data_IF_159761227631
#
_entry.id   IF_159761227631
#
_cell.length_a   1.000
_cell.length_b   1.000
_cell.length_c   1.000
_cell.angle_alpha   90.00
_cell.angle_beta   90.00
_cell.angle_gamma   90.00
#
_symmetry.space_group_name_H-M   'P 1'
#
loop_
_entity.id
_entity.type
_entity.pdbx_description
1 polymer ?
#
# COMPACT_ATOMS: atom_id res chain seq x y z
N UNK A 1 -14.94 22.41 1.01
CA UNK A 1 -13.61 21.50 2.05
C UNK A 1 -14.53 19.95 2.47
N UNK A 2 -13.41 19.11 2.48
CA UNK A 2 -13.75 17.79 2.47
C UNK A 2 -13.70 17.92 4.05
N UNK A 3 -14.78 17.09 4.78
CA UNK A 3 -14.29 16.86 6.34
C UNK A 3 -13.37 15.73 6.40
N UNK A 4 -13.28 15.71 7.77
CA UNK A 4 -12.07 14.57 8.35
C UNK A 4 -12.45 13.50 8.62
N UNK A 5 -12.53 12.35 8.33
CA UNK A 5 -12.71 10.85 8.45
C UNK A 5 -12.47 10.48 9.78
N UNK A 6 -13.65 9.87 10.86
CA UNK A 6 -13.40 9.12 11.90
C UNK A 6 -12.36 7.93 11.69
N UNK A 7 -11.31 7.63 12.43
CA UNK A 7 -10.99 6.41 12.08
C UNK A 7 -11.82 5.31 12.40
N UNK A 8 -11.67 3.48 11.32
CA UNK A 8 -12.41 2.87 11.32
C UNK A 8 -13.60 3.01 10.87
N UNK A 9 -14.58 4.09 10.58
CA UNK A 9 -16.01 4.13 10.69
C UNK A 9 -16.28 4.81 9.62
N UNK A 10 -15.48 5.92 8.94
CA UNK A 10 -16.08 6.43 7.72
C UNK A 10 -15.36 6.06 6.40
N UNK A 11 -15.67 5.99 5.17
CA UNK A 11 -15.35 5.75 4.00
C UNK A 11 -14.93 7.22 3.37
N UNK A 12 -13.36 7.09 3.58
CA UNK A 12 -12.43 7.90 2.99
C UNK A 12 -12.88 8.17 1.53
N UNK A 13 -12.69 7.54 1.01
CA UNK A 13 -12.63 7.43 -0.63
C UNK A 13 -13.50 5.57 -1.18
N UNK A 14 -14.46 5.67 -2.55
CA UNK A 14 -14.31 4.31 -3.17
C UNK A 14 -13.54 4.67 -4.53
N UNK A 15 -13.44 3.05 -5.06
CA UNK A 15 -12.69 3.27 -6.50
C UNK A 15 -13.77 1.50 -6.94
N UNK A 16 -13.89 2.27 -7.92
CA UNK A 16 -14.45 1.57 -8.80
C UNK A 16 -13.73 1.51 -10.36
N UNK A 17 -13.87 0.57 -11.16
CA UNK A 17 -13.41 0.01 -12.66
C UNK A 17 -14.50 1.16 -13.57
N UNK A 18 -14.03 1.90 -14.21
CA UNK A 18 -15.05 2.40 -15.43
C UNK A 18 -14.31 2.46 -16.54
N UNK A 19 -14.84 1.59 -17.35
CA UNK A 19 -14.12 1.15 -19.12
C UNK A 19 -12.67 0.83 -18.72
N UNK A 20 -12.07 1.55 -19.52
CA UNK A 20 -10.24 1.14 -18.90
C UNK A 20 -9.99 2.17 -17.96
N UNK A 21 -10.47 2.80 -17.39
CA UNK A 21 -10.13 4.03 -16.05
C UNK A 21 -10.45 2.67 -14.76
N UNK A 22 -10.14 4.05 -13.90
CA UNK A 22 -10.46 3.63 -12.37
C UNK A 22 -11.22 5.20 -12.13
N UNK A 23 -12.58 5.08 -11.73
CA UNK A 23 -13.04 6.07 -10.61
C UNK A 23 -12.78 5.71 -9.38
N UNK A 24 -12.16 6.97 -8.70
CA UNK A 24 -11.76 7.21 -7.22
C UNK A 24 -12.50 8.54 -7.02
N UNK A 25 -13.52 8.59 -5.88
CA UNK A 25 -14.36 9.56 -5.03
C UNK A 25 -13.98 9.88 -4.05
N UNK A 26 -13.71 10.59 -3.72
CA UNK A 26 -12.70 10.96 -2.27
C UNK A 26 -14.12 11.92 -1.44
N UNK A 27 -14.57 11.16 -0.52
CA UNK A 27 -15.83 11.44 0.72
C UNK A 27 -15.25 12.59 1.95
N UNK A 28 -13.88 11.93 2.48
CA UNK A 28 -13.23 12.84 3.51
C UNK A 28 -11.43 12.94 3.47
N UNK A 29 -11.53 13.32 4.55
CA UNK A 29 -9.52 13.37 4.17
C UNK A 29 -9.04 12.84 5.77
N UNK A 30 -8.51 11.63 5.69
CA UNK A 30 -7.74 10.71 6.96
C UNK A 30 -7.09 11.61 7.50
N UNK A 31 -7.04 11.92 9.09
CA UNK A 31 -5.90 12.33 9.76
C UNK A 31 -4.67 12.13 9.25
N UNK A 32 -3.97 13.42 9.57
CA UNK A 32 -2.61 13.31 9.59
C UNK A 32 -1.65 12.35 10.34
N UNK A 33 -1.06 11.22 9.99
CA UNK A 33 -0.24 10.00 10.41
C UNK A 33 -1.16 8.96 10.21
N UNK A 34 -2.10 9.04 9.64
CA UNK A 34 -3.23 7.65 9.44
C UNK A 34 -2.15 7.17 8.02
N UNK A 35 -3.00 5.70 7.81
CA UNK A 35 -2.77 4.65 6.27
C UNK A 35 -4.49 4.70 6.20
N UNK A 36 -4.46 4.55 4.74
CA UNK A 36 -5.84 3.93 3.91
C UNK A 36 -5.52 2.40 4.17
N UNK A 37 -6.75 1.78 4.31
CA UNK A 37 -7.06 0.23 4.13
C UNK A 37 -8.83 0.36 3.50
N UNK A 38 -8.88 -0.81 2.68
CA UNK A 38 -9.61 -1.90 2.06
C UNK A 38 -10.62 -2.05 3.38
N UNK A 39 -11.69 -1.33 3.50
CA UNK A 39 -12.89 -1.79 4.42
C UNK A 39 -13.94 -2.88 3.52
N UNK A 40 -14.19 -2.94 2.50
CA UNK A 40 -15.44 -3.10 1.91
C UNK A 40 -15.48 -3.18 0.84
N UNK A 41 -15.60 -4.81 0.07
CA UNK A 41 -16.56 -5.05 -1.12
C UNK A 41 -17.56 -4.98 -1.60
N UNK A 42 -18.56 -3.95 -2.25
CA UNK A 42 -19.78 -4.11 -2.43
C UNK A 42 -20.12 -4.21 -4.32
N UNK A 43 -20.95 -5.61 -4.71
CA UNK A 43 -21.23 -5.75 -6.09
C UNK A 43 -22.52 -4.38 -6.39
N UNK A 44 -22.36 -3.91 -7.38
CA UNK A 44 -23.64 -3.27 -8.56
C UNK A 44 -23.70 -3.27 -9.52
N UNK A 45 -24.52 -3.31 -10.32
CA UNK A 45 -24.73 -3.43 -11.79
C UNK A 45 -24.82 -1.90 -12.56
N UNK A 46 -24.02 -2.95 -13.00
CA UNK A 46 -23.33 -1.36 -14.24
C UNK A 46 -24.46 -1.13 -15.23
N UNK A 47 -24.24 -0.06 -16.42
CA UNK A 47 -25.46 0.10 -17.12
C UNK A 47 -25.18 -0.58 -18.41
N UNK A 48 -24.40 -1.65 -18.00
CA UNK A 48 -24.19 -2.53 -19.37
C UNK A 48 -25.10 -4.15 -18.61
N UNK A 49 -25.60 -3.63 -17.35
CA UNK A 49 -26.38 -4.90 -17.04
C UNK A 49 -25.06 -6.34 -16.43
N UNK A 50 -24.02 -5.58 -16.05
CA UNK A 50 -22.88 -6.64 -15.50
C UNK A 50 -22.39 -6.35 -14.03
N UNK A 51 -22.18 -6.85 -13.76
CA UNK A 51 -21.57 -6.94 -12.20
C UNK A 51 -20.40 -6.51 -12.22
N UNK A 52 -20.21 -5.62 -11.85
CA UNK A 52 -19.17 -4.42 -11.23
C UNK A 52 -18.60 -4.37 -9.69
N UNK A 53 -17.52 -4.14 -9.37
CA UNK A 53 -16.83 -4.22 -7.92
C UNK A 53 -17.19 -2.64 -7.34
N UNK A 54 -17.39 -2.01 -6.33
CA UNK A 54 -17.18 -0.89 -5.88
C UNK A 54 -16.20 -1.01 -4.52
N UNK A 55 -14.90 -0.78 -4.12
CA UNK A 55 -13.87 -1.12 -2.89
C UNK A 55 -14.38 0.43 -2.23
N UNK A 56 -14.45 0.13 -1.16
CA UNK A 56 -14.86 1.37 -0.11
C UNK A 56 -13.36 1.27 0.62
N UNK A 57 -12.66 2.26 1.13
CA UNK A 57 -11.87 2.46 1.68
C UNK A 57 -11.89 3.30 3.28
N UNK A 58 -10.91 3.05 4.08
CA UNK A 58 -11.48 3.53 5.49
C UNK A 58 -9.84 4.01 5.85
N UNK A 59 -9.61 4.68 7.47
CA UNK A 59 -8.54 5.51 8.15
C UNK A 59 -8.12 4.24 9.19
N UNK A 60 -7.18 4.14 8.66
CA UNK A 60 -6.51 3.28 10.18
C UNK A 60 -5.44 4.80 11.16
N UNK A 61 -5.11 4.76 12.33
CA UNK A 61 -3.68 5.19 12.60
C UNK A 61 -2.80 4.36 12.54
N UNK A 62 -1.46 5.29 11.86
CA UNK A 62 -0.25 4.03 12.35
C UNK A 62 0.19 3.81 14.12
N UNK A 63 0.18 2.33 13.49
CA UNK A 63 0.26 2.22 15.46
C UNK A 63 1.89 1.89 14.48
N UNK A 64 3.45 1.99 16.18
CA UNK A 64 4.57 1.83 16.18
C UNK A 64 4.93 0.04 17.01
N UNK A 65 4.84 -0.35 15.49
CA UNK A 65 5.16 -2.04 16.30
C UNK A 65 6.22 -2.13 16.02
N UNK A 66 7.00 -2.74 17.17
CA UNK A 66 8.39 -3.17 17.31
C UNK A 66 9.06 -4.46 16.24
N UNK A 67 9.69 -4.91 15.37
CA UNK A 67 10.59 -5.55 14.47
C UNK A 67 10.92 -7.10 15.26
N UNK A 68 10.20 -7.82 15.61
CA UNK A 68 10.93 -9.38 15.53
C UNK A 68 12.19 -9.83 14.83
N UNK A 69 12.99 -10.38 15.69
CA UNK A 69 13.90 -10.85 15.00
C UNK A 69 13.87 -11.87 13.49
N UNK A 70 14.56 -11.14 12.63
CA UNK A 70 14.77 -11.25 11.11
C UNK A 70 13.39 -11.16 10.61
N UNK A 71 12.30 -10.79 11.12
CA UNK A 71 11.06 -10.20 10.53
C UNK A 71 11.55 -9.41 9.28
N UNK A 72 10.70 -9.37 8.18
CA UNK A 72 11.16 -8.33 6.98
C UNK A 72 10.40 -6.56 7.57
N UNK A 73 10.79 -5.87 7.76
CA UNK A 73 10.32 -4.31 8.12
C UNK A 73 9.08 -3.70 7.51
N UNK A 74 9.85 -3.76 5.76
CA UNK A 74 9.13 -3.45 4.68
C UNK A 74 9.06 -3.97 3.99
N UNK A 75 7.76 -4.33 3.21
CA UNK A 75 7.48 -4.78 1.78
C UNK A 75 7.32 -3.93 0.52
N UNK A 76 7.81 -4.55 -0.84
CA UNK A 76 7.34 -3.45 -1.67
C UNK A 76 6.78 -4.37 -2.97
N UNK A 77 5.73 -3.70 -3.15
CA UNK A 77 5.31 -4.45 -4.35
C UNK A 77 5.23 -3.07 -6.21
N UNK A 78 6.51 -4.05 -6.91
CA UNK A 78 6.80 -3.24 -7.90
C UNK A 78 6.31 -3.40 -9.24
N UNK A 79 5.47 -2.52 -9.68
CA UNK A 79 4.71 -2.62 -11.39
C UNK A 79 5.41 -1.96 -12.29
N UNK A 80 6.14 -2.62 -12.97
CA UNK A 80 6.54 -1.92 -14.25
C UNK A 80 6.50 -1.18 -15.53
N UNK A 81 5.74 0.15 -15.10
CA UNK A 81 5.24 0.48 -16.34
C UNK A 81 5.56 1.06 -17.39
N UNK A 82 6.94 1.70 -17.33
CA UNK A 82 8.18 1.74 -18.56
C UNK A 82 8.99 1.31 -18.20
N UNK A 83 10.10 1.24 -19.40
CA UNK A 83 11.61 0.52 -18.71
C UNK A 83 12.47 0.98 -18.11
N UNK A 84 11.98 2.29 -17.80
CA UNK A 84 12.85 3.54 -16.45
C UNK A 84 11.91 4.02 -15.49
N UNK A 85 10.21 3.04 -15.38
CA UNK A 85 9.70 3.93 -14.35
C UNK A 85 8.55 3.04 -13.82
N UNK A 86 8.97 2.87 -12.87
CA UNK A 86 7.86 1.84 -11.60
C UNK A 86 7.00 2.81 -10.91
N UNK A 87 5.93 1.89 -10.99
CA UNK A 87 4.85 2.15 -9.75
C UNK A 87 5.35 1.53 -8.46
N UNK A 88 5.65 1.76 -7.33
CA UNK A 88 5.75 0.92 -6.17
C UNK A 88 5.16 1.38 -5.02
N UNK A 89 4.31 0.47 -4.79
CA UNK A 89 3.22 0.14 -3.45
C UNK A 89 4.26 0.00 -2.38
N UNK A 90 4.41 0.60 -1.47
CA UNK A 90 5.30 0.12 0.49
C UNK A 90 4.48 -0.15 1.08
N UNK A 91 4.34 -1.36 2.27
CA UNK A 91 3.98 -1.50 3.22
C UNK A 91 5.28 -1.56 4.70
N UNK A 92 4.96 -0.31 5.16
CA UNK A 92 5.85 -0.49 6.39
C UNK A 92 5.30 -1.36 7.43
N UNK A 93 5.56 -2.17 7.83
CA UNK A 93 5.26 -3.47 8.68
C UNK A 93 5.76 -3.04 10.64
N UNK A 94 7.04 -2.25 10.83
CA UNK A 94 7.91 -2.28 11.81
C UNK A 94 8.65 -1.32 11.89
N UNK A 95 8.59 -1.17 12.99
CA UNK A 95 10.36 -0.19 13.31
C UNK A 95 11.26 -1.26 13.82
N UNK A 96 12.18 -1.17 12.93
CA UNK A 96 13.79 -1.94 13.43
C UNK A 96 14.09 -1.22 14.83
N UNK A 97 14.60 -2.21 15.63
CA UNK A 97 15.94 -1.97 16.97
C UNK A 97 16.64 -0.89 16.28
N UNK A 98 16.75 -0.11 17.92
CA UNK A 98 18.20 0.10 17.71
C UNK A 98 19.52 0.13 16.98
N UNK A 99 20.37 1.18 16.13
CA UNK A 99 21.24 0.83 15.48
C UNK A 99 20.61 0.25 14.25
N UNK A 100 19.87 0.07 13.63
CA UNK A 100 19.39 -0.77 12.35
C UNK A 100 18.44 0.29 11.69
N UNK A 101 18.35 0.35 10.47
CA UNK A 101 17.69 0.83 9.66
C UNK A 101 16.57 -0.18 8.84
N UNK A 102 15.89 0.71 8.34
CA UNK A 102 14.82 -0.40 7.22
C UNK A 102 14.36 -0.01 5.97
N UNK A 103 15.20 -0.51 4.95
CA UNK A 103 15.16 0.16 3.71
C UNK A 103 14.08 0.71 2.89
N UNK A 104 14.70 1.76 2.06
CA UNK A 104 13.46 2.91 1.70
C UNK A 104 12.95 2.50 0.23
N UNK A 105 14.07 1.89 -0.61
CA UNK A 105 13.99 1.59 -2.10
C UNK A 105 14.05 0.18 -2.00
N UNK A 106 13.51 -0.51 -2.95
CA UNK A 106 13.30 -1.88 -3.27
C UNK A 106 14.76 -2.41 -3.57
N UNK A 107 15.47 -1.60 -4.16
CA UNK A 107 17.13 -1.77 -4.25
C UNK A 107 18.20 -1.71 -3.23
N UNK A 108 17.60 -1.33 -2.42
CA UNK A 108 18.30 -1.08 -1.07
C UNK A 108 19.14 -2.45 -0.78
N UNK A 109 20.44 -2.69 -0.02
CA UNK A 109 20.89 -3.48 0.70
C UNK A 109 20.01 -3.55 1.45
N UNK A 110 19.81 -5.68 1.67
CA UNK A 110 19.17 -5.97 2.82
C UNK A 110 17.22 -5.82 2.05
N UNK A 111 17.24 -6.06 0.80
CA UNK A 111 16.06 -6.32 0.28
C UNK A 111 16.34 -7.23 -0.63
N UNK A 112 15.53 -8.09 -0.23
CA UNK A 112 15.15 -9.71 -0.93
C UNK A 112 14.03 -9.64 -1.89
N UNK A 113 14.04 -9.52 -3.32
CA UNK A 113 13.35 -10.20 -3.87
C UNK A 113 12.07 -12.01 -3.58
N UNK A 114 10.49 -11.48 -3.81
CA UNK A 114 10.08 -12.37 -3.22
C UNK A 114 9.32 -12.91 -4.39
N UNK A 115 8.16 -13.29 -4.88
CA UNK A 115 7.90 -13.62 -5.40
C UNK A 115 7.32 -12.44 -6.86
N UNK A 116 8.00 -13.11 -8.30
CA UNK A 116 7.50 -12.44 -9.61
C UNK A 116 6.35 -12.84 -10.29
N UNK A 117 5.18 -11.89 -10.51
CA UNK A 117 3.87 -12.03 -11.30
C UNK A 117 4.18 -11.42 -12.48
N UNK A 118 4.13 -12.21 -13.19
CA UNK A 118 5.11 -12.26 -14.53
C UNK A 118 3.68 -11.89 -15.64
N UNK A 119 2.19 -12.70 -15.69
CA UNK A 119 0.94 -12.11 -16.36
C UNK A 119 0.83 -10.34 -15.87
N UNK A 120 1.36 -9.42 -14.85
CA UNK A 120 0.82 -8.18 -14.31
C UNK A 120 2.36 -7.51 -14.32
N UNK A 121 3.47 -7.84 -14.67
CA UNK A 121 4.87 -6.95 -14.95
C UNK A 121 4.84 -6.52 -13.18
N UNK A 122 4.50 -7.76 -11.99
CA UNK A 122 4.95 -7.60 -11.45
C UNK A 122 5.79 -8.18 -10.30
N UNK A 123 6.96 -7.44 -9.42
CA UNK A 123 7.75 -8.35 -8.75
C UNK A 123 7.43 -7.77 -7.13
N UNK A 124 7.42 -8.62 -6.00
CA UNK A 124 7.13 -8.37 -4.90
C UNK A 124 8.58 -8.53 -4.09
N UNK A 125 9.04 -7.49 -3.06
CA UNK A 125 10.33 -7.48 -2.58
C UNK A 125 10.07 -7.21 -0.96
N UNK A 126 11.11 -7.73 -0.32
CA UNK A 126 11.12 -7.99 1.46
C UNK A 126 12.24 -7.09 2.09
N UNK A 127 12.12 -6.30 2.72
CA UNK A 127 13.18 -5.70 3.04
C UNK A 127 13.33 -5.82 4.65
N UNK A 128 14.75 -5.83 5.18
CA UNK A 128 14.94 -6.65 5.98
C UNK A 128 15.63 -5.03 7.01
N UNK A 129 15.46 -5.63 8.18
CA UNK A 129 16.77 -4.37 9.23
C UNK A 129 18.00 -4.93 8.92
N UNK A 130 18.92 -3.35 8.48
CA UNK A 130 20.01 -3.36 8.13
C UNK A 130 20.52 -2.56 9.01
N UNK A 131 22.06 -2.70 9.63
CA UNK A 131 22.98 -1.97 10.15
C UNK A 131 23.12 -0.94 9.59
N UNK A 132 23.09 0.16 9.45
CA UNK A 132 23.37 1.34 8.41
C UNK A 132 24.58 1.20 7.95
N UNK A 133 24.63 1.18 6.99
CA UNK A 133 26.38 1.05 6.15
C UNK A 133 26.92 2.97 6.50
N UNK A 134 28.33 2.51 7.27
CA UNK A 134 28.79 3.54 7.26
C UNK A 134 29.76 4.05 6.17
N UNK A 135 29.13 5.37 5.70
CA UNK A 135 29.50 5.91 4.37
C UNK A 135 31.06 6.41 4.85
#
# INVERSE_FOLDING_TARGET
MLPKCRYFRDMAWTLRSEGNGTLQTVHCHCPKGSVAYLLKRQAYQTESKQIGYQYSFACSPQSRLRCQRKEPCRLFTVRKRQEMVDEVNTNTLCQCPPEHACPSHHTDAGVIQSKNYSEENIRTYSGYCMQPSTN
#
